data_IF_867256881623
#
_entry.id   IF_867256881623
#
_cell.length_a   1.000
_cell.length_b   1.000
_cell.length_c   1.000
_cell.angle_alpha   90.00
_cell.angle_beta   90.00
_cell.angle_gamma   90.00
#
_symmetry.space_group_name_H-M   'P 1'
#
loop_
_entity.id
_entity.type
_entity.pdbx_description
1 polymer ?
#
# COMPACT_ATOMS: atom_id res chain seq x y z
N UNK A 1 29.76 -28.21 23.33
CA UNK A 1 29.97 -26.80 24.20
C UNK A 1 28.78 -25.91 23.53
N UNK A 2 27.78 -25.54 23.88
CA UNK A 2 26.85 -24.46 23.66
C UNK A 2 26.98 -23.38 24.49
N UNK A 3 27.80 -22.36 24.09
CA UNK A 3 27.86 -21.37 25.40
C UNK A 3 26.28 -20.56 25.78
N UNK A 4 26.27 -19.82 26.87
CA UNK A 4 25.39 -19.69 27.96
C UNK A 4 24.65 -18.43 27.29
N UNK A 5 24.85 -18.07 25.59
CA UNK A 5 23.84 -16.86 25.00
C UNK A 5 23.01 -16.98 24.03
N UNK A 6 23.09 -18.06 23.77
CA UNK A 6 21.99 -18.63 22.46
C UNK A 6 21.15 -20.03 22.54
N UNK A 7 20.03 -19.71 22.76
CA UNK A 7 19.32 -21.04 22.95
C UNK A 7 18.58 -21.59 21.75
N UNK A 8 19.18 -22.97 21.02
CA UNK A 8 19.03 -23.57 20.31
C UNK A 8 17.91 -24.35 20.26
N UNK A 9 16.25 -24.25 20.23
CA UNK A 9 15.55 -25.62 20.65
C UNK A 9 16.09 -26.49 19.71
N UNK A 10 15.50 -27.90 19.92
CA UNK A 10 15.30 -29.11 18.90
C UNK A 10 14.54 -29.94 19.22
N UNK A 11 13.00 -29.60 18.81
CA UNK A 11 11.83 -30.56 19.17
C UNK A 11 11.28 -30.25 17.78
N UNK A 12 10.70 -31.55 17.42
CA UNK A 12 10.12 -32.62 16.06
C UNK A 12 8.95 -31.60 15.32
N UNK A 13 8.27 -30.92 16.19
CA UNK A 13 6.64 -30.53 15.62
C UNK A 13 6.51 -29.27 15.54
N UNK A 14 6.29 -28.47 16.90
CA UNK A 14 5.79 -26.97 17.19
C UNK A 14 7.79 -26.72 17.89
N UNK A 15 8.27 -25.13 17.62
CA UNK A 15 9.37 -24.52 18.46
C UNK A 15 8.67 -23.62 19.35
N UNK A 16 8.67 -23.48 20.68
CA UNK A 16 8.04 -22.69 21.41
C UNK A 16 9.79 -22.23 22.01
N UNK A 17 10.19 -20.86 21.83
CA UNK A 17 11.48 -20.28 21.92
C UNK A 17 11.02 -19.05 22.96
N UNK A 18 11.11 -19.29 24.24
CA UNK A 18 12.02 -18.06 25.49
C UNK A 18 12.58 -18.15 25.61
N UNK A 19 13.32 -17.37 25.44
CA UNK A 19 14.50 -16.92 25.88
C UNK A 19 15.32 -15.31 26.52
N UNK A 20 16.00 -15.04 27.41
CA UNK A 20 15.88 -13.90 27.96
C UNK A 20 17.18 -13.18 27.33
N UNK A 21 17.43 -13.57 26.03
CA UNK A 21 18.88 -13.13 24.86
C UNK A 21 18.35 -13.34 23.72
N UNK A 22 19.21 -12.84 22.92
CA UNK A 22 18.92 -13.40 21.09
C UNK A 22 18.38 -14.40 20.82
N UNK A 23 17.36 -14.32 20.43
CA UNK A 23 16.62 -15.67 19.71
C UNK A 23 17.39 -16.03 18.13
N UNK A 24 17.81 -16.81 17.86
CA UNK A 24 17.87 -17.20 16.83
C UNK A 24 17.23 -19.16 16.17
N UNK A 25 16.37 -19.33 15.85
CA UNK A 25 15.71 -20.00 14.62
C UNK A 25 15.82 -20.90 13.45
N UNK A 26 16.34 -21.74 13.25
CA UNK A 26 16.39 -22.42 11.60
C UNK A 26 16.13 -24.15 12.13
N UNK A 27 14.42 -23.99 11.19
CA UNK A 27 14.16 -25.01 11.48
C UNK A 27 13.18 -25.63 10.58
N UNK A 28 12.60 -27.06 10.17
CA UNK A 28 11.61 -27.35 9.47
C UNK A 28 10.25 -27.25 9.92
N UNK A 29 9.56 -26.41 10.71
CA UNK A 29 8.86 -26.64 11.37
C UNK A 29 7.84 -25.47 11.98
N UNK A 30 6.54 -25.16 12.20
CA UNK A 30 6.18 -23.60 12.34
C UNK A 30 7.10 -23.66 13.70
N UNK A 31 7.23 -22.03 13.91
CA UNK A 31 8.46 -21.84 15.48
C UNK A 31 7.74 -20.32 15.99
N UNK A 32 7.97 -20.21 17.23
CA UNK A 32 7.50 -19.20 17.81
C UNK A 32 8.56 -18.49 18.16
N UNK A 33 8.68 -17.25 19.06
CA UNK A 33 9.55 -16.50 19.38
C UNK A 33 8.97 -15.90 20.38
N UNK A 34 9.24 -16.00 21.50
CA UNK A 34 8.93 -15.03 22.61
C UNK A 34 10.77 -14.36 23.53
N UNK A 35 11.48 -13.35 23.25
CA UNK A 35 11.95 -12.64 23.95
C UNK A 35 12.70 -11.06 24.15
N UNK A 36 13.32 -10.82 24.98
CA UNK A 36 13.36 -9.67 25.45
C UNK A 36 14.11 -9.11 24.56
N UNK A 37 15.02 -9.70 23.50
CA UNK A 37 16.31 -9.19 22.77
C UNK A 37 15.79 -9.40 21.20
N UNK A 38 16.74 -8.92 20.47
CA UNK A 38 16.38 -9.45 18.98
C UNK A 38 16.00 -10.96 18.33
N UNK A 39 15.59 -10.65 17.78
CA UNK A 39 15.01 -12.00 16.83
C UNK A 39 15.45 -12.60 15.57
N UNK A 40 15.94 -13.83 15.03
CA UNK A 40 15.82 -14.02 13.66
C UNK A 40 15.37 -15.37 13.74
N UNK A 41 14.42 -15.69 12.56
CA UNK A 41 13.85 -16.72 12.55
C UNK A 41 13.83 -17.52 11.19
N UNK A 42 14.30 -18.46 10.48
CA UNK A 42 13.84 -19.40 9.47
C UNK A 42 12.81 -20.56 9.86
N UNK A 43 11.82 -20.54 9.28
CA UNK A 43 10.80 -21.54 9.39
C UNK A 43 9.95 -21.86 8.56
N UNK A 44 10.13 -23.24 7.48
CA UNK A 44 8.90 -23.14 6.62
C UNK A 44 7.63 -22.94 6.32
N UNK A 45 6.94 -22.86 7.59
CA UNK A 45 5.59 -22.82 7.30
C UNK A 45 5.19 -21.83 8.00
N UNK A 46 4.70 -21.99 9.22
CA UNK A 46 4.36 -20.40 10.34
C UNK A 46 5.47 -19.93 11.27
N UNK A 47 5.22 -18.55 11.23
CA UNK A 47 6.63 -18.31 12.11
C UNK A 47 5.91 -16.99 12.78
N UNK A 48 6.24 -16.64 13.62
CA UNK A 48 5.44 -15.72 14.70
C UNK A 48 6.10 -15.11 15.30
N UNK A 49 6.94 -13.74 15.28
CA UNK A 49 8.04 -13.16 16.61
C UNK A 49 7.38 -12.26 17.04
N UNK A 50 7.26 -12.41 18.73
CA UNK A 50 7.20 -11.12 19.86
C UNK A 50 8.38 -10.55 20.08
N UNK A 51 8.93 -9.65 20.37
CA UNK A 51 9.68 -8.98 20.92
C UNK A 51 10.33 -7.75 21.12
N UNK A 52 10.85 -7.06 22.44
CA UNK A 52 10.49 -5.84 22.66
C UNK A 52 11.52 -5.16 21.39
N UNK A 53 12.82 -5.62 20.85
CA UNK A 53 13.44 -5.45 19.90
C UNK A 53 13.72 -5.33 18.41
N UNK A 54 14.40 -4.92 17.44
CA UNK A 54 14.06 -5.78 15.90
C UNK A 54 13.98 -7.35 15.65
N UNK A 55 13.40 -7.48 14.54
CA UNK A 55 12.71 -8.45 14.33
C UNK A 55 13.46 -9.06 13.02
N UNK A 56 14.02 -10.14 12.17
CA UNK A 56 13.78 -10.46 11.01
C UNK A 56 13.37 -11.86 11.20
N UNK A 57 12.11 -12.19 9.80
CA UNK A 57 12.05 -13.17 9.57
C UNK A 57 12.16 -14.02 8.16
N UNK A 58 12.15 -14.85 7.29
CA UNK A 58 12.14 -15.70 6.39
C UNK A 58 11.25 -16.98 6.51
N UNK A 59 10.14 -17.10 5.97
CA UNK A 59 8.82 -18.01 5.81
C UNK A 59 8.08 -17.97 5.05
N UNK A 60 8.26 -19.66 4.50
CA UNK A 60 7.92 -19.74 2.98
C UNK A 60 6.61 -19.42 3.16
N UNK A 61 5.27 -19.88 4.45
CA UNK A 61 3.91 -19.08 4.33
C UNK A 61 3.58 -18.08 4.99
N UNK A 62 3.77 -18.68 6.07
CA UNK A 62 2.74 -17.52 6.83
C UNK A 62 3.50 -16.61 7.63
N UNK A 63 3.70 -15.55 7.93
CA UNK A 63 4.72 -14.66 9.18
C UNK A 63 4.12 -13.84 9.65
N UNK A 64 4.11 -13.22 10.87
CA UNK A 64 3.60 -11.86 11.95
C UNK A 64 4.55 -12.13 13.10
N UNK A 65 4.72 -10.64 12.79
CA UNK A 65 5.76 -9.98 13.25
C UNK A 65 4.74 -8.32 14.14
N UNK A 66 5.86 -8.64 15.94
CA UNK A 66 5.20 -8.38 16.47
C UNK A 66 6.33 -7.17 17.08
N UNK A 67 6.52 -5.83 16.69
CA UNK A 67 8.12 -5.34 17.69
C UNK A 67 7.72 -4.11 17.93
N UNK A 68 8.08 -3.48 19.20
CA UNK A 68 8.28 -1.80 18.67
C UNK A 68 9.10 -1.13 17.80
N UNK A 69 9.94 -1.57 16.89
CA UNK A 69 11.59 -1.77 16.21
C UNK A 69 11.07 -2.05 15.11
N UNK A 70 12.26 -1.66 14.44
CA UNK A 70 12.03 -1.93 12.90
C UNK A 70 12.01 -3.25 12.36
N UNK A 71 11.20 -3.71 12.14
CA UNK A 71 10.85 -5.44 11.46
C UNK A 71 11.44 -5.83 9.78
N UNK A 72 11.98 -6.75 9.22
CA UNK A 72 12.34 -6.95 8.21
C UNK A 72 11.49 -8.33 7.97
N UNK A 73 10.75 -8.50 6.48
CA UNK A 73 9.95 -9.97 6.52
C UNK A 73 10.36 -10.27 4.94
N UNK A 74 10.47 -11.51 4.70
CA UNK A 74 10.38 -12.11 3.85
C UNK A 74 9.33 -13.02 3.50
N UNK A 75 8.57 -13.26 2.99
CA UNK A 75 7.59 -14.54 2.96
C UNK A 75 6.73 -14.76 0.91
N UNK A 76 7.20 -15.88 1.12
CA UNK A 76 6.19 -16.08 -0.40
C UNK A 76 4.42 -15.92 -0.17
N UNK A 77 3.63 -16.48 1.00
CA UNK A 77 2.29 -16.04 0.87
C UNK A 77 2.07 -14.77 1.81
N UNK A 78 1.90 -15.09 3.18
CA UNK A 78 1.14 -14.69 4.03
C UNK A 78 2.15 -13.59 5.01
N UNK A 79 2.14 -12.16 4.87
CA UNK A 79 2.76 -11.86 5.96
C UNK A 79 2.57 -10.62 6.82
N UNK A 80 2.08 -10.61 8.03
CA UNK A 80 1.17 -9.43 9.25
C UNK A 80 2.98 -8.50 9.31
N UNK A 81 3.08 -7.63 9.64
CA UNK A 81 3.74 -6.34 10.24
C UNK A 81 3.27 -5.41 11.39
N UNK A 82 3.56 -5.45 12.44
CA UNK A 82 2.62 -4.37 13.43
C UNK A 82 4.21 -3.91 14.31
N UNK A 83 4.62 -2.90 13.93
CA UNK A 83 5.75 -1.95 14.45
C UNK A 83 5.51 -0.65 14.45
N UNK A 84 6.01 0.15 15.75
CA UNK A 84 6.05 1.71 15.71
C UNK A 84 7.30 2.22 14.93
N UNK A 85 8.02 1.51 14.18
CA UNK A 85 9.22 2.38 13.50
C UNK A 85 9.39 1.61 11.71
N UNK A 86 9.61 2.07 11.10
CA UNK A 86 9.62 1.46 9.63
C UNK A 86 10.09 0.06 9.42
N UNK A 87 8.92 -0.16 8.77
CA UNK A 87 8.38 -2.03 8.18
C UNK A 87 9.11 -2.17 6.66
N UNK A 88 9.99 -3.23 6.52
CA UNK A 88 10.35 -3.70 5.22
C UNK A 88 9.37 -5.03 5.18
N UNK A 89 8.52 -5.09 3.88
CA UNK A 89 8.06 -6.39 3.56
C UNK A 89 8.10 -6.93 1.95
N UNK A 90 8.44 -7.69 2.07
CA UNK A 90 8.62 -8.47 0.67
C UNK A 90 7.37 -9.86 1.05
N UNK A 91 6.35 -9.97 0.30
CA UNK A 91 5.14 -10.79 0.25
C UNK A 91 4.62 -11.15 -0.94
N UNK A 92 4.63 -12.16 -1.89
CA UNK A 92 4.12 -12.30 -3.22
C UNK A 92 2.51 -12.22 -2.94
N UNK A 93 1.84 -13.10 -2.08
CA UNK A 93 0.48 -12.96 -1.89
C UNK A 93 -0.25 -11.87 -1.23
N UNK A 94 0.12 -12.12 -0.09
CA UNK A 94 -0.81 -11.29 1.05
C UNK A 94 -0.18 -10.40 1.77
N UNK A 95 0.05 -9.40 1.62
CA UNK A 95 0.74 -8.15 2.39
C UNK A 95 0.10 -7.58 3.29
N UNK A 96 0.06 -7.30 5.14
CA UNK A 96 -0.10 -6.35 5.59
C UNK A 96 0.83 -5.38 6.82
N UNK A 97 1.01 -3.99 6.23
CA UNK A 97 1.84 -3.19 7.19
C UNK A 97 0.82 -2.11 8.16
N UNK A 98 0.97 -2.28 9.43
CA UNK A 98 0.41 -1.07 9.94
C UNK A 98 1.49 -0.67 10.77
N UNK A 99 2.02 0.15 10.52
CA UNK A 99 3.10 1.65 11.20
C UNK A 99 3.07 2.52 11.29
N UNK A 100 3.39 3.70 12.57
CA UNK A 100 3.25 4.95 12.72
C UNK A 100 4.17 5.42 11.73
N UNK A 101 5.18 4.88 11.05
CA UNK A 101 6.76 5.43 10.43
C UNK A 101 6.24 5.16 9.03
N UNK A 102 7.10 5.37 7.80
CA UNK A 102 6.89 4.92 6.99
C UNK A 102 7.04 3.36 6.55
N UNK A 103 6.87 3.30 5.25
CA UNK A 103 6.29 1.55 5.25
C UNK A 103 6.88 1.37 3.67
N UNK A 104 8.08 0.86 3.69
CA UNK A 104 7.81 -0.25 2.32
C UNK A 104 7.45 -1.94 2.03
N UNK A 105 7.08 -1.49 0.90
CA UNK A 105 5.82 -2.83 0.44
C UNK A 105 6.12 -3.57 -0.99
N UNK A 106 6.57 -5.02 -0.59
CA UNK A 106 6.16 -5.26 -2.46
C UNK A 106 5.48 -6.38 -2.20
N UNK A 107 4.44 -6.34 -2.91
CA UNK A 107 3.40 -7.81 -2.82
C UNK A 107 2.77 -7.50 -3.99
N UNK A 108 3.51 -9.07 -4.83
CA UNK A 108 2.50 -9.39 -6.15
C UNK A 108 1.07 -9.10 -5.94
N UNK A 109 0.37 -9.67 -4.97
CA UNK A 109 -1.31 -10.08 -4.84
C UNK A 109 -2.21 -9.22 -4.49
N UNK A 110 -1.90 -9.23 -2.63
CA UNK A 110 -2.75 -8.33 -2.27
C UNK A 110 -2.19 -7.10 -1.13
N UNK A 111 -1.79 -6.51 -1.20
CA UNK A 111 -1.61 -5.08 -0.49
C UNK A 111 -2.04 -4.17 0.26
N UNK A 112 -1.96 -3.98 1.90
CA UNK A 112 -2.24 -2.54 2.34
C UNK A 112 -1.29 -2.46 3.33
N UNK A 113 -1.22 -0.80 3.11
CA UNK A 113 -0.73 0.08 4.03
C UNK A 113 -1.99 0.54 4.50
N UNK A 114 -1.44 1.11 6.01
CA UNK A 114 -2.06 2.09 6.51
C UNK A 114 -0.88 2.46 7.50
N UNK A 115 -0.22 4.01 7.10
CA UNK A 115 0.80 4.68 7.59
C UNK A 115 0.57 6.36 7.80
N UNK A 116 0.67 6.62 9.44
CA UNK A 116 0.59 7.98 9.03
C UNK A 116 2.17 8.92 8.21
N UNK A 117 2.70 8.35 7.60
CA UNK A 117 3.63 8.95 6.72
C UNK A 117 3.62 8.38 5.71
N UNK A 118 4.66 9.26 5.05
CA UNK A 118 4.59 8.54 3.35
C UNK A 118 4.53 7.05 2.80
N UNK A 119 4.06 6.64 2.23
CA UNK A 119 3.79 5.38 2.01
C UNK A 119 4.11 4.89 0.35
N UNK A 120 4.96 3.89 0.10
CA UNK A 120 5.47 3.59 -0.99
C UNK A 120 4.86 2.20 -1.28
N UNK A 121 4.17 1.69 -2.19
CA UNK A 121 3.38 0.06 -2.59
C UNK A 121 3.84 -0.09 -4.12
N UNK A 122 4.40 -1.15 -4.45
CA UNK A 122 4.54 -2.33 -5.75
C UNK A 122 3.30 -3.02 -5.84
N UNK A 123 2.36 -3.52 -5.71
CA UNK A 123 0.93 -4.17 -5.91
C UNK A 123 0.83 -4.58 -6.95
N UNK A 124 0.97 -5.76 -8.37
CA UNK A 124 0.43 -5.83 -9.07
C UNK A 124 -0.92 -5.86 -9.65
N UNK A 125 -1.75 -6.47 -8.00
CA UNK A 125 -3.13 -7.13 -8.75
C UNK A 125 -3.93 -5.69 -7.45
N UNK A 126 -3.87 -5.91 -6.23
CA UNK A 126 -4.69 -5.17 -5.31
C UNK A 126 -3.67 -4.33 -4.80
N UNK A 127 -3.94 -2.77 -4.62
CA UNK A 127 -3.40 -1.90 -3.71
C UNK A 127 -4.03 -1.23 -2.90
N UNK A 128 -4.40 -1.21 -1.64
CA UNK A 128 -4.64 -0.09 -1.20
C UNK A 128 -3.96 1.01 -0.03
N UNK A 129 -3.46 1.91 0.05
CA UNK A 129 -2.96 2.94 0.49
C UNK A 129 -3.95 4.04 0.95
N UNK A 130 -3.87 4.14 2.35
CA UNK A 130 -4.36 5.30 3.61
C UNK A 130 -3.41 5.89 4.12
N UNK A 131 -3.51 7.48 3.84
CA UNK A 131 -1.84 8.28 4.62
C UNK A 131 -2.17 9.15 4.71
N UNK A 132 -2.05 10.29 5.67
CA UNK A 132 -1.78 11.91 6.42
C UNK A 132 -1.03 12.35 4.71
N UNK A 133 -0.46 11.72 4.69
CA UNK A 133 0.61 12.34 3.86
C UNK A 133 0.63 11.94 2.12
N UNK A 134 1.54 12.13 1.37
CA UNK A 134 1.70 12.05 -0.30
C UNK A 134 1.69 10.51 -0.28
N UNK A 135 1.27 9.99 -0.92
CA UNK A 135 1.23 8.56 -1.81
C UNK A 135 1.66 8.45 -3.16
N UNK A 136 2.52 6.99 -3.15
CA UNK A 136 2.46 6.72 -4.85
C UNK A 136 2.19 5.33 -4.32
N UNK A 137 1.44 5.05 -5.55
CA UNK A 137 0.95 3.48 -5.73
C UNK A 137 1.27 3.37 -7.39
N UNK A 138 1.86 2.36 -7.28
CA UNK A 138 2.23 1.29 -8.97
C UNK A 138 1.14 -0.05 -8.84
N UNK A 139 0.19 0.02 -8.83
CA UNK A 139 -0.71 -1.17 -8.73
C UNK A 139 -1.79 -2.26 -10.45
N UNK A 140 -1.22 -2.96 -10.98
CA UNK A 140 -2.38 -3.13 -12.45
C UNK A 140 -3.37 -3.14 -12.56
N UNK A 141 -3.72 -4.07 -11.51
CA UNK A 141 -5.35 -4.59 -11.69
C UNK A 141 -6.30 -3.68 -10.99
N UNK A 142 -5.89 -3.05 -9.57
CA UNK A 142 -7.29 -2.23 -8.52
C UNK A 142 -5.68 -1.16 -7.46
N UNK A 143 -6.53 -0.09 -8.15
CA UNK A 143 -5.76 0.71 -6.97
C UNK A 143 -6.52 1.79 -6.53
N UNK A 144 -6.46 1.71 -4.94
CA UNK A 144 -7.19 2.98 -4.27
C UNK A 144 -6.29 3.86 -3.09
N UNK A 145 -6.09 5.57 -3.67
CA UNK A 145 -5.28 6.19 -2.64
C UNK A 145 -6.64 6.92 -1.96
N UNK A 146 -6.30 6.93 -0.41
CA UNK A 146 -6.98 7.93 -0.22
C UNK A 146 -6.22 8.60 0.69
N UNK A 147 -5.81 9.84 -0.13
CA UNK A 147 -4.77 10.81 0.99
C UNK A 147 -5.16 12.36 1.09
N UNK A 148 -4.86 13.09 2.17
CA UNK A 148 -4.90 14.40 2.62
C UNK A 148 -3.72 15.50 1.68
N UNK A 149 -3.37 14.89 0.73
CA UNK A 149 -2.03 15.26 0.55
C UNK A 149 -1.84 14.87 -1.72
N UNK A 150 -1.45 15.34 -2.39
CA UNK A 150 -1.02 15.04 -3.27
C UNK A 150 -0.71 13.40 -3.72
N UNK A 151 -1.95 13.24 -4.59
CA UNK A 151 -1.53 11.44 -4.97
C UNK A 151 -1.09 11.57 -6.46
N UNK A 152 -0.35 10.49 -6.47
CA UNK A 152 -0.35 9.86 -7.79
C UNK A 152 -0.38 8.77 -8.26
N UNK A 153 -0.79 8.14 -9.16
CA UNK A 153 -1.66 6.43 -9.57
C UNK A 153 -1.18 6.16 -11.01
N UNK A 154 -0.54 5.03 -11.14
CA UNK A 154 -0.39 4.60 -12.27
C UNK A 154 -1.03 2.72 -12.05
N UNK A 155 -2.36 2.36 -12.74
CA UNK A 155 -2.98 1.17 -12.54
C UNK A 155 -3.32 1.15 -13.70
N UNK A 156 -3.29 -0.14 -14.72
CA UNK A 156 -3.74 -0.42 -15.64
C UNK A 156 -5.17 -0.34 -15.86
N UNK A 157 -5.88 -1.05 -14.64
CA UNK A 157 -6.96 -1.36 -14.97
C UNK A 157 -7.64 -0.50 -14.70
N UNK A 158 -8.05 -0.37 -12.84
CA UNK A 158 -8.60 0.06 -12.42
C UNK A 158 -8.68 1.08 -11.33
N UNK A 159 -8.36 2.23 -11.45
CA UNK A 159 -8.07 3.60 -10.59
C UNK A 159 -8.57 4.45 -9.90
N UNK A 160 -8.42 4.34 -8.41
CA UNK A 160 -9.38 5.65 -7.84
C UNK A 160 -8.73 6.56 -7.06
N UNK A 161 -8.79 8.05 -6.92
CA UNK A 161 -7.62 8.99 -6.13
C UNK A 161 -9.02 9.63 -5.31
N UNK A 162 -9.10 9.83 -4.03
CA UNK A 162 -9.71 10.70 -3.60
C UNK A 162 -9.21 11.63 -2.52
N UNK A 163 -8.59 12.91 -3.06
CA UNK A 163 -7.56 13.41 -2.22
C UNK A 163 -7.66 15.32 -2.12
N UNK A 164 -7.96 15.76 -1.28
CA UNK A 164 -8.09 17.01 -0.73
C UNK A 164 -6.99 18.30 -1.83
N UNK A 165 -6.01 17.75 -2.58
CA UNK A 165 -4.89 18.02 -3.29
C UNK A 165 -5.31 17.75 -4.88
N UNK A 166 -4.15 18.17 -5.91
CA UNK A 166 -3.94 17.82 -6.70
C UNK A 166 -3.61 16.71 -7.26
N UNK A 167 -4.78 15.76 -8.08
CA UNK A 167 -4.20 14.87 -8.33
C UNK A 167 -3.50 14.38 -10.13
N UNK A 168 -2.97 12.70 -9.66
CA UNK A 168 -2.48 13.09 -11.36
C UNK A 168 -3.06 11.10 -11.63
N UNK A 169 -3.79 11.17 -12.49
CA UNK A 169 -3.74 9.58 -12.52
C UNK A 169 -3.25 9.02 -14.03
N UNK A 170 -2.36 8.02 -14.29
CA UNK A 170 -2.93 6.97 -15.41
C UNK A 170 -3.12 5.94 -15.23
N UNK A 171 -4.44 5.66 -16.05
CA UNK A 171 -4.92 4.07 -15.58
C UNK A 171 -6.05 4.06 -17.27
N UNK A 172 -5.14 2.78 -18.13
CA UNK A 172 -5.72 2.39 -19.34
C UNK A 172 -7.27 1.87 -19.39
N UNK A 173 -7.84 1.77 -18.32
CA UNK A 173 -9.40 0.60 -18.43
C UNK A 173 -10.05 1.91 -17.52
N UNK A 174 -10.02 1.92 -16.72
CA UNK A 174 -10.58 3.39 -15.53
C UNK A 174 -10.52 3.62 -14.40
N UNK A 175 -11.02 4.55 -15.04
CA UNK A 175 -10.21 5.71 -14.04
C UNK A 175 -11.43 6.94 -13.02
N UNK A 176 -11.00 7.12 -11.60
CA UNK A 176 -12.03 8.34 -11.31
C UNK A 176 -11.82 9.22 -10.43
N UNK A 177 -11.81 10.09 -10.55
CA UNK A 177 -10.82 11.50 -9.66
C UNK A 177 -11.70 12.38 -8.96
N UNK A 178 -11.47 12.22 -7.74
CA UNK A 178 -12.35 13.15 -6.84
C UNK A 178 -11.78 14.09 -6.31
N UNK A 179 -11.51 15.53 -6.31
CA UNK A 179 -10.29 16.40 -5.92
C UNK A 179 -11.08 17.92 -5.69
N UNK A 180 -10.68 18.60 -4.41
CA UNK A 180 -10.87 19.50 -4.88
C UNK A 180 -10.09 21.04 -5.20
N UNK A 181 -9.58 20.48 -6.14
CA UNK A 181 -8.18 20.91 -6.60
C UNK A 181 -8.04 20.50 -8.43
N UNK A 182 -7.76 21.15 -8.80
CA UNK A 182 -6.74 20.71 -10.05
C UNK A 182 -6.44 19.05 -10.64
N UNK A 183 -7.13 18.57 -11.72
CA UNK A 183 -6.87 17.01 -11.78
C UNK A 183 -6.83 17.27 -12.97
N UNK A 184 -5.35 15.80 -13.32
CA UNK A 184 -5.38 16.01 -14.28
C UNK A 184 -5.18 14.43 -15.00
N UNK A 185 -5.74 13.44 -15.88
CA UNK A 185 -6.08 11.88 -15.82
C UNK A 185 -6.08 11.74 -17.40
N UNK A 186 -5.24 10.61 -17.46
CA UNK A 186 -5.08 9.61 -18.48
C UNK A 186 -5.86 8.66 -18.96
N UNK A 187 -6.59 8.10 -19.39
CA UNK A 187 -7.09 6.86 -19.20
C UNK A 187 -8.32 6.53 -20.62
N UNK A 188 -7.61 5.85 -21.50
CA UNK A 188 -8.55 5.34 -22.99
C UNK A 188 -9.45 4.73 -22.55
N UNK A 189 -9.59 4.17 -21.99
CA UNK A 189 -11.61 3.26 -21.92
C UNK A 189 -12.37 4.38 -20.92
N UNK A 190 -12.21 4.52 -19.81
CA UNK A 190 -13.43 4.84 -18.78
C UNK A 190 -12.65 6.21 -18.13
N UNK A 191 -12.75 7.20 -17.98
CA UNK A 191 -13.03 8.20 -17.48
C UNK A 191 -13.63 8.98 -16.79
N UNK A 192 -13.64 9.55 -15.54
CA UNK A 192 -14.40 10.24 -14.56
C UNK A 192 -13.85 11.38 -13.49
N UNK A 193 -13.83 12.68 -13.73
CA UNK A 193 -13.57 13.40 -12.83
C UNK A 193 -14.38 14.89 -12.38
N UNK A 194 -14.12 14.68 -11.01
CA UNK A 194 -15.30 15.49 -10.31
C UNK A 194 -14.43 16.66 -9.46
N UNK A 195 -14.10 17.82 -10.04
CA UNK A 195 -13.89 18.84 -8.99
C UNK A 195 -14.35 20.52 -9.23
N UNK A 196 -13.82 21.17 -8.22
CA UNK A 196 -14.39 22.66 -8.26
C UNK A 196 -13.51 23.27 -9.16
N UNK A 197 -12.35 22.70 -9.50
CA UNK A 197 -11.41 23.92 -10.44
C UNK A 197 -11.23 23.09 -11.94
N UNK A 198 -10.53 23.39 -12.20
CA UNK A 198 -9.91 23.24 -14.25
C UNK A 198 -9.49 21.64 -13.52
N UNK A 199 -9.96 20.62 -15.02
CA UNK A 199 -9.42 19.28 -15.52
C UNK A 199 -9.27 19.14 -16.51
N UNK A 200 -8.53 18.37 -16.44
CA UNK A 200 -7.48 18.01 -17.92
C UNK A 200 -7.80 16.18 -17.73
N UNK A 201 -8.45 15.43 -18.85
CA UNK A 201 -8.69 14.48 -19.79
C UNK A 201 -8.52 14.35 -20.78
N UNK A 202 -7.93 13.09 -21.00
CA UNK A 202 -7.60 12.39 -22.42
C UNK A 202 -8.26 10.66 -22.18
N UNK A 203 -9.36 10.57 -22.53
CA UNK A 203 -10.04 9.28 -22.62
C UNK A 203 -10.53 9.02 -23.95
N UNK A 204 -10.07 8.18 -24.63
CA UNK A 204 -10.90 8.11 -26.14
C UNK A 204 -12.22 7.32 -26.04
N UNK A 205 -12.67 6.70 -25.02
CA UNK A 205 -13.97 5.94 -25.35
C UNK A 205 -15.11 6.78 -24.85
N UNK A 206 -14.59 6.66 -23.26
CA UNK A 206 -15.81 7.29 -22.50
C UNK A 206 -14.74 8.33 -21.20
N UNK A 207 -15.68 9.18 -21.79
CA UNK A 207 -15.02 10.64 -20.33
C UNK A 207 -16.12 11.32 -19.75
N UNK A 208 -15.76 11.70 -18.30
CA UNK A 208 -17.01 12.79 -17.86
C UNK A 208 -16.50 13.69 -17.45
N UNK A 209 -16.40 14.52 -17.15
CA UNK A 209 -15.98 16.57 -16.35
C UNK A 209 -16.92 16.53 -15.75
N UNK A 210 -16.95 16.66 -14.23
CA UNK A 210 -18.34 17.75 -13.69
C UNK A 210 -17.06 18.95 -13.16
N UNK A 211 -17.17 20.08 -13.42
CA UNK A 211 -16.52 21.37 -12.81
C UNK A 211 -17.16 22.35 -13.38
N UNK A 212 -17.05 23.34 -12.06
CA UNK A 212 -17.47 24.89 -12.62
C UNK A 212 -16.55 25.55 -12.98
N UNK A 213 -15.27 25.14 -13.43
CA UNK A 213 -14.55 25.91 -13.96
C UNK A 213 -14.20 25.56 -15.54
N UNK A 214 -12.93 25.97 -16.66
CA UNK A 214 -12.88 25.71 -17.60
C UNK A 214 -12.40 24.14 -17.59
N UNK A 215 -12.44 22.89 -18.31
CA UNK A 215 -12.36 21.58 -18.38
C UNK A 215 -11.82 21.39 -19.75
N UNK A 216 -11.05 20.64 -20.15
CA UNK A 216 -10.14 19.95 -21.49
C UNK A 216 -10.57 18.76 -21.54
N UNK A 217 -11.10 18.09 -22.54
CA UNK A 217 -11.42 16.52 -22.96
C UNK A 217 -11.30 16.48 -24.29
N UNK A 218 -10.34 15.24 -24.05
CA UNK A 218 -10.14 15.06 -25.66
C UNK A 218 -10.68 13.21 -25.75
N UNK A 219 -11.91 13.04 -25.82
CA UNK A 219 -12.91 11.64 -26.10
C UNK A 219 -13.63 11.39 -27.63
N UNK A 220 -12.92 10.88 -28.51
CA UNK A 220 -13.52 11.06 -29.41
C UNK A 220 -14.64 9.94 -29.98
N UNK A 221 -15.07 9.47 -28.76
CA UNK A 221 -16.64 8.45 -29.19
C UNK A 221 -17.44 8.96 -27.99
N UNK A 222 -17.59 9.08 -26.48
CA UNK A 222 -18.27 9.59 -25.58
C UNK A 222 -17.56 10.70 -24.62
N UNK A 223 -18.39 12.08 -24.55
CA UNK A 223 -17.45 13.26 -24.02
C UNK A 223 -18.86 13.92 -23.59
N UNK A 224 -18.77 13.62 -21.89
CA UNK A 224 -19.81 15.07 -21.50
C UNK A 224 -18.81 15.87 -20.35
N UNK A 225 -19.45 16.81 -20.32
CA UNK A 225 -18.51 17.89 -19.74
C UNK A 225 -20.41 18.70 -18.88
N UNK A 226 -20.05 18.59 -17.87
CA UNK A 226 -21.28 19.11 -16.70
C UNK A 226 -20.60 20.44 -16.45
N UNK A 227 -20.76 21.51 -16.70
CA UNK A 227 -20.33 22.99 -16.31
C UNK A 227 -21.99 24.24 -16.05
N UNK A 228 -22.04 24.79 -14.85
CA UNK A 228 -22.65 25.72 -14.53
C UNK A 228 -23.13 26.80 -16.34
N UNK A 229 -23.79 27.13 -16.26
CA UNK A 229 -23.61 28.41 -17.31
C UNK A 229 -22.82 29.34 -17.35
N UNK A 230 -22.34 30.04 -17.78
CA UNK A 230 -21.73 31.41 -17.68
C UNK A 230 -23.13 32.18 -17.14
N UNK A 231 -23.53 32.83 -15.96
CA UNK A 231 -24.28 33.27 -15.78
C UNK A 231 -24.03 34.76 -17.28
N UNK A 232 -24.93 34.99 -17.78
CA UNK A 232 -24.85 36.35 -18.60
C UNK A 232 -25.65 37.28 -17.18
N UNK A 233 -23.99 37.86 -17.03
CA UNK A 233 -24.41 39.39 -16.06
C UNK A 233 -25.26 40.18 -17.33
N UNK A 234 -26.77 40.39 -17.12
CA UNK A 234 -26.90 41.30 -18.10
C UNK A 234 -26.75 42.39 -17.52
N UNK A 235 -25.86 43.28 -18.43
CA UNK A 235 -25.32 44.71 -18.02
C UNK A 235 -26.31 45.57 -18.42
N UNK A 236 -26.59 46.43 -17.50
CA UNK A 236 -27.34 47.63 -17.24
C UNK A 236 -27.04 48.61 -18.81
#
# INVERSE_FOLDING_TARGET
MLTPYQAFVLTYYIAFLLTPYLAFISRPYPAFILTPYPAFMMAPYYAFILTPYSAFMMAPYYAFILTPYPAFMMTPYYAFILTPYPAFMMAPYYAFILTPYSAFMMAPNYAFILTPYPAFMMAPNYGFILTPYPAFMMAPYYAFILTPYPAFMMAPYYAFILTPYPAFMMAPYYAFILTPYPAFMMAPNYGFILTPYPAFMMAPYYAFILTPYPAFMMAPYYAFILAPLPCLHDGT
#
